data_IF_139195026552
#
_entry.id   IF_139195026552
#
_cell.length_a   1.000
_cell.length_b   1.000
_cell.length_c   1.000
_cell.angle_alpha   90.00
_cell.angle_beta   90.00
_cell.angle_gamma   90.00
#
_symmetry.space_group_name_H-M   'P 1'
#
loop_
_entity.id
_entity.type
_entity.pdbx_description
1 polymer ?
#
# COMPACT_ATOMS: atom_id res chain seq x y z
N UNK A 1 46.66 -8.67 -45.49
CA UNK A 1 45.50 -8.43 -46.62
C UNK A 1 44.23 -7.88 -46.13
N UNK A 2 43.18 -7.19 -45.96
CA UNK A 2 41.76 -7.00 -46.12
C UNK A 2 40.87 -7.25 -47.26
N UNK A 3 39.38 -7.76 -47.18
CA UNK A 3 38.42 -7.35 -47.90
C UNK A 3 37.36 -7.01 -47.02
N UNK A 4 36.99 -5.46 -47.64
CA UNK A 4 35.65 -5.19 -47.63
C UNK A 4 34.36 -5.08 -46.79
N UNK A 5 34.15 -3.44 -46.41
CA UNK A 5 33.12 -3.20 -46.10
C UNK A 5 31.23 -3.29 -46.55
N UNK A 6 30.51 -3.49 -45.83
CA UNK A 6 28.81 -2.80 -46.38
C UNK A 6 28.30 -3.01 -44.89
N UNK A 7 27.94 -1.20 -45.23
CA UNK A 7 27.04 -0.44 -45.07
C UNK A 7 25.36 -0.86 -44.80
N UNK A 8 24.81 -0.18 -43.43
CA UNK A 8 23.74 -0.35 -42.89
C UNK A 8 22.54 -0.01 -44.18
N UNK A 9 21.82 -0.68 -43.86
CA UNK A 9 20.12 0.28 -43.43
C UNK A 9 19.26 -0.15 -42.36
N UNK A 10 18.72 0.96 -41.42
CA UNK A 10 18.12 2.08 -41.46
C UNK A 10 16.76 1.34 -41.02
N UNK A 11 16.23 1.40 -40.08
CA UNK A 11 14.72 1.17 -39.37
C UNK A 11 13.43 0.66 -39.66
N UNK A 12 13.22 -0.85 -39.26
CA UNK A 12 11.84 -1.00 -39.69
C UNK A 12 11.04 -0.74 -38.33
N UNK A 13 10.46 0.04 -38.14
CA UNK A 13 9.07 0.49 -38.07
C UNK A 13 8.47 -0.66 -36.69
N UNK A 14 7.77 0.29 -36.10
CA UNK A 14 6.48 -0.18 -35.02
C UNK A 14 5.43 -0.82 -35.53
N UNK A 15 5.26 -2.25 -35.45
CA UNK A 15 3.88 -2.92 -35.86
C UNK A 15 3.25 -3.18 -34.86
N UNK A 16 2.28 -2.30 -34.68
CA UNK A 16 0.87 -2.13 -33.83
C UNK A 16 0.19 -3.41 -34.54
N UNK A 17 0.02 -3.88 -33.51
CA UNK A 17 -0.78 -5.38 -33.66
C UNK A 17 -1.88 -5.23 -33.47
N UNK A 18 -2.80 -4.35 -34.17
CA UNK A 18 -4.42 -4.41 -34.23
C UNK A 18 -4.93 -5.66 -34.01
N UNK A 19 -5.30 -5.77 -33.21
CA UNK A 19 -6.24 -7.15 -33.02
C UNK A 19 -7.61 -6.47 -32.59
N UNK A 20 -8.68 -6.76 -33.37
CA UNK A 20 -10.59 -6.41 -33.49
C UNK A 20 -10.73 -6.33 -32.23
N UNK A 21 -10.92 -5.36 -31.52
CA UNK A 21 -12.33 -5.37 -30.69
C UNK A 21 -12.50 -3.63 -30.94
N UNK A 22 -13.87 -3.18 -30.12
CA UNK A 22 -14.45 -1.91 -30.50
C UNK A 22 -13.50 -1.16 -29.60
N UNK A 23 -12.99 0.32 -29.92
CA UNK A 23 -11.98 1.19 -28.93
C UNK A 23 -12.36 1.29 -27.64
N UNK A 24 -11.35 0.68 -26.77
CA UNK A 24 -11.62 0.38 -25.57
C UNK A 24 -11.26 1.71 -24.78
N UNK A 25 -12.19 2.47 -24.73
CA UNK A 25 -11.96 3.47 -23.95
C UNK A 25 -11.13 3.74 -22.76
N UNK A 26 -10.05 4.92 -22.96
CA UNK A 26 -8.78 4.61 -21.75
C UNK A 26 -9.53 4.89 -20.23
N UNK A 27 -8.90 4.18 -19.47
CA UNK A 27 -9.16 4.68 -17.98
C UNK A 27 -9.29 6.05 -17.26
N UNK A 28 -8.55 6.75 -18.58
CA UNK A 28 -9.18 8.46 -18.39
C UNK A 28 -10.52 8.96 -18.66
N UNK A 29 -10.33 8.50 -19.86
CA UNK A 29 -12.14 8.59 -20.73
C UNK A 29 -13.35 8.07 -19.67
N UNK A 30 -12.83 6.98 -19.34
CA UNK A 30 -14.29 6.23 -18.54
C UNK A 30 -14.60 6.53 -17.53
N UNK A 31 -13.07 7.42 -16.38
CA UNK A 31 -13.42 8.52 -15.50
C UNK A 31 -13.79 9.89 -15.60
N UNK A 32 -13.49 10.59 -16.79
CA UNK A 32 -14.11 11.77 -16.86
C UNK A 32 -15.31 11.56 -17.44
N UNK A 33 -16.22 10.34 -17.78
CA UNK A 33 -17.28 10.24 -18.51
C UNK A 33 -18.35 9.98 -17.35
N UNK A 34 -17.64 9.51 -16.17
CA UNK A 34 -18.49 9.08 -15.01
C UNK A 34 -18.42 9.89 -13.95
N UNK A 35 -17.63 10.51 -14.26
CA UNK A 35 -18.12 12.79 -13.26
C UNK A 35 -18.59 13.72 -14.60
N UNK A 36 -18.81 13.21 -15.32
CA UNK A 36 -19.84 14.38 -16.05
C UNK A 36 -20.88 13.45 -16.39
N UNK A 37 -21.43 12.35 -16.17
CA UNK A 37 -22.46 11.71 -15.98
C UNK A 37 -23.23 11.95 -14.01
N UNK A 38 -22.04 11.80 -13.29
CA UNK A 38 -22.61 12.02 -12.08
C UNK A 38 -22.74 13.35 -11.39
N UNK A 39 -22.20 14.17 -12.37
CA UNK A 39 -22.67 15.89 -12.04
C UNK A 39 -22.61 16.71 -10.52
N UNK A 40 -21.40 16.20 -9.95
CA UNK A 40 -20.90 16.88 -8.41
C UNK A 40 -20.34 18.04 -8.31
N UNK A 41 -20.96 19.05 -8.01
CA UNK A 41 -20.56 20.36 -7.66
C UNK A 41 -19.35 20.62 -6.92
N UNK A 42 -19.22 19.33 -6.23
CA UNK A 42 -18.09 18.97 -4.83
C UNK A 42 -16.45 18.25 -5.43
N UNK A 43 -16.97 17.60 -6.42
CA UNK A 43 -16.43 16.60 -7.35
C UNK A 43 -17.23 15.40 -6.54
N UNK A 44 -16.63 13.86 -7.49
CA UNK A 44 -17.36 12.64 -7.37
C UNK A 44 -16.30 11.81 -6.50
N UNK A 45 -17.27 11.00 -5.56
CA UNK A 45 -15.64 10.09 -5.12
C UNK A 45 -15.16 8.78 -5.24
N UNK A 46 -14.51 8.79 -5.33
CA UNK A 46 -13.72 7.32 -6.24
C UNK A 46 -14.35 6.34 -6.13
N UNK A 47 -15.07 5.64 -4.73
CA UNK A 47 -16.30 4.64 -4.48
C UNK A 47 -16.98 4.79 -5.52
N UNK A 48 -17.81 6.04 -5.91
CA UNK A 48 -19.03 6.32 -6.55
C UNK A 48 -18.54 6.26 -8.36
N UNK A 49 -17.44 6.53 -8.28
CA UNK A 49 -16.55 6.65 -9.95
C UNK A 49 -16.24 5.22 -10.68
N UNK A 50 -16.05 4.10 -9.64
CA UNK A 50 -15.64 2.98 -9.57
C UNK A 50 -16.94 1.96 -9.91
N UNK A 51 -18.26 2.44 -9.41
CA UNK A 51 -19.21 1.99 -9.37
C UNK A 51 -20.00 2.03 -10.46
N UNK A 52 -20.18 3.60 -10.88
CA UNK A 52 -20.80 3.81 -12.31
C UNK A 52 -19.84 2.97 -13.39
N UNK A 53 -18.60 2.97 -13.57
CA UNK A 53 -17.58 2.27 -14.96
C UNK A 53 -18.08 0.67 -14.62
N UNK A 54 -18.04 0.36 -13.10
CA UNK A 54 -18.67 -1.06 -13.14
C UNK A 54 -20.16 -1.39 -14.16
N UNK A 55 -20.98 -0.55 -13.58
CA UNK A 55 -22.71 -0.88 -14.25
C UNK A 55 -22.53 -0.38 -15.86
N UNK A 56 -21.55 0.48 -15.92
CA UNK A 56 -22.17 1.05 -17.63
C UNK A 56 -20.56 0.24 -18.50
N UNK A 57 -19.73 -0.13 -18.00
CA UNK A 57 -18.79 -0.96 -18.68
C UNK A 57 -18.67 -2.08 -17.83
N UNK A 58 -19.31 -3.15 -17.85
CA UNK A 58 -19.36 -4.17 -16.97
C UNK A 58 -17.58 -5.12 -17.85
N UNK A 59 -16.90 -5.08 -18.85
CA UNK A 59 -16.29 -5.91 -19.49
C UNK A 59 -14.93 -5.00 -18.88
N UNK A 60 -15.13 -3.55 -18.73
CA UNK A 60 -13.73 -2.84 -18.26
C UNK A 60 -13.78 -3.42 -16.10
N UNK A 61 -14.98 -3.45 -15.39
CA UNK A 61 -15.19 -3.02 -14.54
C UNK A 61 -15.27 -4.68 -13.61
N UNK A 62 -15.40 -5.89 -14.39
CA UNK A 62 -14.55 -6.70 -13.80
C UNK A 62 -13.55 -7.62 -13.74
N UNK A 63 -12.45 -6.79 -14.52
CA UNK A 63 -11.51 -7.03 -14.90
C UNK A 63 -10.72 -6.92 -13.28
N UNK A 64 -9.83 -7.94 -12.96
CA UNK A 64 -9.09 -8.13 -12.01
C UNK A 64 -7.81 -7.04 -11.51
N UNK A 65 -7.59 -6.53 -12.66
CA UNK A 65 -6.61 -4.89 -12.47
C UNK A 65 -7.48 -3.84 -12.39
N UNK A 66 -8.65 -4.01 -12.52
CA UNK A 66 -9.73 -2.69 -12.38
C UNK A 66 -9.12 -1.52 -12.00
N UNK A 67 -8.64 -2.00 -10.12
CA UNK A 67 -8.67 -0.66 -9.35
C UNK A 67 -7.01 -0.24 -9.85
N UNK A 68 -6.50 -1.34 -9.71
CA UNK A 68 -5.05 -0.82 -10.34
C UNK A 68 -4.98 0.63 -11.45
N UNK A 69 -5.88 -0.29 -12.51
CA UNK A 69 -5.35 0.97 -13.90
C UNK A 69 -6.34 1.92 -13.51
N UNK A 70 -7.49 1.81 -12.34
CA UNK A 70 -8.05 3.41 -12.53
C UNK A 70 -7.07 4.16 -11.29
N UNK A 71 -6.42 3.49 -10.40
CA UNK A 71 -5.68 4.29 -9.94
C UNK A 71 -4.87 4.90 -10.35
N UNK A 72 -3.81 4.50 -11.13
CA UNK A 72 -3.17 4.59 -11.94
C UNK A 72 -3.10 5.97 -13.07
N UNK A 73 -4.32 5.71 -13.55
CA UNK A 73 -5.08 6.85 -14.39
C UNK A 73 -5.73 7.97 -13.92
N UNK A 74 -6.19 7.58 -12.46
CA UNK A 74 -5.80 8.88 -11.42
C UNK A 74 -4.85 9.61 -11.27
N UNK A 75 -3.88 8.94 -10.55
CA UNK A 75 -2.61 9.72 -10.47
C UNK A 75 -2.43 10.48 -11.92
N UNK A 76 -2.21 9.80 -12.99
CA UNK A 76 -1.57 10.33 -13.84
C UNK A 76 -2.50 11.94 -14.55
N UNK A 77 -3.66 11.86 -14.07
CA UNK A 77 -4.59 12.86 -14.90
C UNK A 77 -4.50 13.77 -13.55
N UNK A 78 -3.78 13.48 -12.38
CA UNK A 78 -4.11 14.47 -11.66
C UNK A 78 -2.12 15.75 -12.06
N UNK A 79 -1.68 14.34 -12.26
CA UNK A 79 0.19 14.93 -12.46
C UNK A 79 -0.18 15.82 -13.99
N UNK A 80 -0.99 15.16 -15.11
CA UNK A 80 -1.33 16.03 -16.13
C UNK A 80 -2.42 17.40 -15.95
N UNK A 81 -2.76 18.07 -14.85
CA UNK A 81 -3.89 18.57 -13.89
C UNK A 81 -5.15 18.45 -14.55
N UNK A 82 -5.72 17.19 -15.10
CA UNK A 82 -6.90 17.69 -15.96
C UNK A 82 -7.99 17.17 -14.51
N UNK A 83 -7.13 16.38 -13.74
CA UNK A 83 -8.11 16.03 -12.04
C UNK A 83 -7.43 16.79 -11.39
N UNK A 84 -8.00 17.42 -9.90
CA UNK A 84 -7.89 18.07 -8.62
C UNK A 84 -8.62 16.93 -7.62
N UNK A 85 -7.69 16.74 -6.87
CA UNK A 85 -8.20 16.02 -5.58
C UNK A 85 -7.59 16.97 -4.19
N UNK A 86 -8.76 17.64 -3.93
CA UNK A 86 -8.90 18.79 -2.69
C UNK A 86 -8.75 18.37 -1.54
N UNK A 87 -8.27 16.78 -1.25
CA UNK A 87 -8.41 16.25 0.20
C UNK A 87 -7.03 15.94 -0.18
N UNK A 88 -6.27 15.80 -0.93
CA UNK A 88 -5.65 14.55 -1.43
C UNK A 88 -5.75 13.05 -1.67
N UNK A 89 -4.86 12.42 -1.81
CA UNK A 89 -5.21 10.69 -2.79
C UNK A 89 -6.19 10.33 -2.33
N UNK A 90 -7.03 10.41 -1.28
CA UNK A 90 -8.23 9.48 -0.89
C UNK A 90 -9.52 10.15 -1.27
N UNK A 91 -9.04 11.33 -1.29
CA UNK A 91 -10.06 12.16 -1.71
C UNK A 91 -11.23 12.25 -3.12
N UNK A 92 -12.22 13.18 -2.51
CA UNK A 92 -13.31 13.10 -4.15
C UNK A 92 -12.38 14.00 -4.99
N UNK A 93 -12.81 13.15 -6.77
CA UNK A 93 -12.10 13.73 -7.52
C UNK A 93 -12.63 14.87 -8.53
N UNK A 94 -12.21 16.03 -8.61
CA UNK A 94 -12.75 16.93 -9.18
C UNK A 94 -12.24 17.09 -11.13
N UNK A 95 -12.79 16.88 -11.90
CA UNK A 95 -12.27 17.58 -13.28
C UNK A 95 -11.94 18.76 -13.20
N UNK A 96 -10.77 19.37 -13.82
CA UNK A 96 -10.59 20.74 -14.06
C UNK A 96 -10.30 20.85 -15.52
N UNK A 97 -11.06 21.57 -15.99
CA UNK A 97 -11.40 22.10 -17.41
C UNK A 97 -10.06 23.45 -17.04
N UNK A 98 -8.94 22.81 -17.94
CA UNK A 98 -7.89 24.37 -17.97
C UNK A 98 -8.35 25.14 -18.59
N UNK A 99 -9.11 26.42 -18.11
CA UNK A 99 -9.05 27.49 -18.92
C UNK A 99 -7.99 28.22 -17.96
N UNK A 100 -7.11 28.51 -18.88
CA UNK A 100 -5.84 29.37 -17.89
C UNK A 100 -6.16 30.61 -17.25
N UNK A 101 -5.15 30.47 -16.11
CA UNK A 101 -5.27 31.51 -14.93
C UNK A 101 -3.68 30.90 -14.15
N UNK A 102 -2.89 31.46 -14.22
CA UNK A 102 -1.89 30.95 -13.66
C UNK A 102 -2.01 32.04 -12.09
N UNK A 103 -1.72 31.82 -10.78
CA UNK A 103 -0.72 32.57 -10.13
C UNK A 103 -0.73 31.64 -8.61
N UNK A 104 0.34 31.97 -8.31
CA UNK A 104 0.85 31.45 -6.98
C UNK A 104 0.55 32.93 -6.05
N UNK A 105 0.13 32.55 -4.87
CA UNK A 105 0.31 33.91 -4.19
C UNK A 105 0.28 33.47 -2.29
N UNK A 106 1.00 33.72 -2.01
CA UNK A 106 1.75 33.18 -0.69
C UNK A 106 1.64 34.04 0.48
N UNK A 107 1.64 33.50 2.04
CA UNK A 107 1.95 34.05 3.10
C UNK A 107 1.27 35.43 3.95
N UNK A 108 0.04 34.95 4.20
CA UNK A 108 -0.35 35.98 5.79
C UNK A 108 -1.24 35.25 6.31
N UNK A 109 -0.37 34.59 7.53
CA UNK A 109 0.24 35.42 8.62
C UNK A 109 -0.97 36.33 9.53
N UNK A 110 -1.72 35.82 10.28
CA UNK A 110 -2.12 36.18 11.78
C UNK A 110 -2.00 35.43 12.92
N UNK A 111 -2.08 35.45 13.66
CA UNK A 111 -1.71 34.70 15.32
C UNK A 111 -2.85 34.49 16.34
N UNK A 112 -3.01 34.12 17.03
CA UNK A 112 -4.02 33.20 17.99
C UNK A 112 -4.66 34.65 18.73
N UNK A 113 -5.93 34.28 19.52
CA UNK A 113 -6.34 34.47 20.82
C UNK A 113 -6.78 33.50 21.51
N UNK A 114 -5.82 33.05 22.16
CA UNK A 114 -6.68 32.29 23.60
C UNK A 114 -7.04 32.75 25.19
N UNK A 115 -7.43 31.73 25.79
CA UNK A 115 -7.93 31.95 26.73
C UNK A 115 -9.27 32.40 27.30
N UNK A 116 -10.03 32.71 28.25
CA UNK A 116 -9.74 32.01 29.94
C UNK A 116 -11.39 31.34 30.10
N UNK A 117 -11.17 30.02 30.87
CA UNK A 117 -11.31 29.88 32.34
C UNK A 117 -13.25 29.43 32.33
N UNK A 118 -13.73 28.95 33.47
CA UNK A 118 -13.10 28.45 34.79
C UNK A 118 -13.86 27.36 35.24
N UNK A 119 -13.65 26.49 36.20
CA UNK A 119 -14.39 25.58 37.31
C UNK A 119 -15.19 24.29 36.54
N UNK A 120 -15.39 23.65 37.63
CA UNK A 120 -15.43 23.03 38.58
C UNK A 120 -16.04 21.44 38.26
N UNK A 121 -16.08 20.42 39.05
CA UNK A 121 -14.78 20.05 40.06
C UNK A 121 -15.36 18.42 40.07
N UNK A 122 -14.28 17.37 40.75
CA UNK A 122 -15.00 16.46 41.64
C UNK A 122 -15.74 15.05 41.17
N UNK A 123 -15.38 13.70 41.73
CA UNK A 123 -14.95 12.93 42.57
C UNK A 123 -14.78 11.39 41.36
N UNK A 124 -13.80 10.73 42.77
CA UNK A 124 -13.37 9.29 43.15
C UNK A 124 -14.50 8.26 42.93
N UNK A 125 -13.98 6.94 42.34
CA UNK A 125 -14.41 5.58 42.68
C UNK A 125 -14.12 4.77 41.55
N UNK A 126 -13.55 4.03 41.10
CA UNK A 126 -13.00 2.73 42.07
C UNK A 126 -14.05 1.45 40.93
N UNK A 127 -13.24 0.65 40.49
CA UNK A 127 -13.79 -1.02 40.17
C UNK A 127 -14.77 -1.77 39.70
N UNK A 128 -15.04 -2.05 39.22
CA UNK A 128 -15.69 -3.93 39.04
C UNK A 128 -15.60 -4.25 37.59
N UNK A 129 -15.53 -5.51 37.74
CA UNK A 129 -15.08 -6.45 36.00
C UNK A 129 -16.82 -7.19 36.25
N UNK A 130 -16.74 -7.26 35.15
CA UNK A 130 -16.85 -8.81 34.61
C UNK A 130 -16.15 -9.23 33.39
N UNK A 131 -15.67 -10.11 33.02
CA UNK A 131 -14.92 -11.74 32.51
C UNK A 131 -16.36 -12.06 32.02
N UNK A 132 -15.93 -12.55 30.80
CA UNK A 132 -16.16 -13.61 29.68
C UNK A 132 -17.20 -14.17 30.04
N UNK A 133 -17.49 -14.41 28.10
CA UNK A 133 -18.00 -15.71 27.82
C UNK A 133 -17.67 -15.89 26.03
N UNK A 134 -16.19 -16.36 25.57
CA UNK A 134 -16.01 -17.72 24.93
C UNK A 134 -16.69 -17.74 23.71
N UNK A 135 -15.92 -17.77 22.43
CA UNK A 135 -16.65 -18.61 21.48
C UNK A 135 -15.06 -18.86 20.86
N UNK A 136 -14.77 -20.18 20.70
CA UNK A 136 -13.51 -20.73 20.43
C UNK A 136 -13.45 -21.28 18.88
N UNK A 137 -12.65 -20.18 17.90
CA UNK A 137 -12.82 -21.25 16.36
C UNK A 137 -11.08 -21.66 16.49
N UNK A 138 -11.35 -22.63 17.26
CA UNK A 138 -9.76 -23.40 17.06
C UNK A 138 -8.93 -23.46 16.10
N UNK A 139 -7.74 -22.77 16.56
CA UNK A 139 -6.74 -23.11 15.51
C UNK A 139 -6.16 -24.52 15.49
N UNK A 140 -5.99 -24.39 14.36
CA UNK A 140 -4.98 -25.85 13.29
C UNK A 140 -3.96 -25.28 13.59
N UNK A 141 -2.94 -25.50 14.52
CA UNK A 141 -1.46 -26.06 14.44
C UNK A 141 -1.35 -26.84 13.47
N UNK A 142 -0.54 -26.75 12.45
CA UNK A 142 0.04 -27.44 11.99
C UNK A 142 1.46 -27.96 11.81
N UNK A 143 2.08 -28.36 13.11
CA UNK A 143 3.35 -28.86 13.39
C UNK A 143 3.43 -29.68 11.84
N UNK A 144 4.61 -29.40 11.25
CA UNK A 144 4.74 -30.58 9.98
C UNK A 144 6.48 -30.60 10.04
N UNK A 145 7.29 -30.98 10.74
CA UNK A 145 7.99 -31.53 10.52
C UNK A 145 8.95 -31.09 8.86
N UNK A 146 10.00 -30.02 8.78
CA UNK A 146 10.73 -29.77 7.88
C UNK A 146 12.30 -28.67 8.53
N UNK A 147 13.05 -29.47 7.93
CA UNK A 147 14.33 -28.85 8.35
C UNK A 147 14.50 -27.54 7.91
N UNK A 148 13.45 -26.41 7.67
CA UNK A 148 14.35 -25.03 6.70
C UNK A 148 13.38 -23.98 7.66
N UNK A 149 14.07 -23.38 8.05
CA UNK A 149 13.55 -22.17 8.98
C UNK A 149 12.36 -21.35 7.89
N UNK A 150 11.31 -21.68 8.90
CA UNK A 150 10.00 -20.55 8.63
C UNK A 150 10.45 -18.87 8.26
N UNK A 151 9.28 -18.59 7.50
CA UNK A 151 9.99 -16.69 7.32
C UNK A 151 9.43 -16.27 8.33
N UNK A 152 8.98 -16.52 9.82
CA UNK A 152 8.66 -15.99 10.91
C UNK A 152 9.93 -15.99 11.64
N UNK A 153 10.66 -17.28 11.87
CA UNK A 153 11.57 -18.12 12.66
C UNK A 153 12.70 -16.82 12.19
N UNK A 154 13.01 -16.76 10.76
CA UNK A 154 14.25 -16.25 10.41
C UNK A 154 14.16 -14.81 10.57
N UNK A 155 13.01 -13.87 10.18
CA UNK A 155 12.28 -12.67 10.74
C UNK A 155 13.07 -12.82 12.52
N UNK A 156 13.04 -13.50 13.40
CA UNK A 156 12.71 -13.08 14.74
C UNK A 156 14.41 -13.43 15.04
N UNK A 157 15.26 -14.50 14.45
CA UNK A 157 16.52 -14.94 14.28
C UNK A 157 17.24 -13.25 14.27
N UNK A 158 16.99 -12.82 12.76
CA UNK A 158 17.87 -11.88 12.51
C UNK A 158 17.79 -10.60 13.51
N UNK A 159 16.18 -10.18 13.95
CA UNK A 159 15.67 -9.18 14.67
C UNK A 159 16.51 -9.32 16.47
N UNK A 160 16.76 -10.49 16.35
CA UNK A 160 17.55 -11.00 17.72
C UNK A 160 19.29 -10.78 17.17
N UNK A 161 19.96 -11.37 16.25
CA UNK A 161 20.92 -10.80 16.09
C UNK A 161 21.79 -9.45 15.49
N UNK A 162 20.51 -9.02 15.08
CA UNK A 162 20.77 -7.39 14.98
C UNK A 162 21.10 -6.79 16.50
N UNK A 163 20.17 -6.85 16.96
CA UNK A 163 19.23 -5.65 17.86
C UNK A 163 18.67 -6.38 19.25
N UNK A 164 18.74 -7.88 19.77
CA UNK A 164 18.65 -8.75 20.68
C UNK A 164 17.17 -8.92 20.98
N UNK A 165 16.45 -8.62 19.98
CA UNK A 165 14.93 -8.09 20.06
C UNK A 165 14.81 -6.80 19.94
N UNK A 166 15.64 -5.92 20.61
CA UNK A 166 14.53 -4.33 21.16
C UNK A 166 13.81 -3.90 20.11
N UNK A 167 15.06 -4.28 18.77
CA UNK A 167 14.00 -4.13 17.31
C UNK A 167 14.73 -3.43 16.25
N UNK A 168 14.93 -3.85 14.74
CA UNK A 168 15.49 -3.28 13.77
C UNK A 168 14.58 -2.76 12.59
N UNK A 169 15.16 -1.92 11.73
CA UNK A 169 14.53 -1.63 10.52
C UNK A 169 13.92 -2.66 9.77
N UNK A 170 12.76 -2.44 8.75
CA UNK A 170 12.71 -3.86 7.94
C UNK A 170 13.55 -4.06 6.96
N UNK A 171 14.32 -2.60 6.48
CA UNK A 171 15.41 -2.82 5.74
C UNK A 171 16.24 -4.17 6.33
N UNK A 172 17.11 -3.03 7.35
CA UNK A 172 18.61 -4.23 7.78
C UNK A 172 17.50 -5.88 8.42
N UNK A 173 16.75 -6.21 8.74
CA UNK A 173 15.91 -7.38 8.86
C UNK A 173 15.74 -8.15 7.31
N UNK A 174 15.48 -7.39 6.59
CA UNK A 174 15.28 -8.32 4.85
C UNK A 174 17.02 -8.48 4.74
N UNK A 175 17.89 -7.26 4.65
CA UNK A 175 19.33 -7.16 4.34
C UNK A 175 19.77 -8.63 5.21
N UNK A 176 20.08 -8.56 5.95
CA UNK A 176 20.02 -9.29 7.23
C UNK A 176 19.78 -10.96 7.06
N UNK A 177 18.23 -11.37 6.41
CA UNK A 177 17.94 -12.49 5.66
C UNK A 177 18.31 -13.17 4.74
N UNK A 178 18.51 -11.84 3.85
CA UNK A 178 19.28 -12.02 2.28
C UNK A 178 21.11 -12.47 2.53
N UNK A 179 21.45 -11.97 3.24
CA UNK A 179 22.91 -12.02 3.73
C UNK A 179 23.05 -13.69 4.31
N UNK A 180 22.29 -13.69 5.14
CA UNK A 180 22.44 -14.94 6.21
C UNK A 180 22.15 -16.30 5.51
N UNK A 181 20.67 -16.16 4.79
CA UNK A 181 19.98 -17.41 4.05
C UNK A 181 20.25 -16.83 2.58
N UNK A 182 20.89 -16.63 2.17
CA UNK A 182 21.12 -15.92 0.61
C UNK A 182 21.20 -17.04 -0.17
N UNK A 183 21.42 -18.24 -0.31
CA UNK A 183 20.81 -19.46 -0.83
C UNK A 183 19.08 -19.85 -1.15
N UNK A 184 18.29 -19.62 0.11
CA UNK A 184 17.54 -19.91 -0.34
C UNK A 184 16.14 -18.41 -0.39
N UNK A 185 17.04 -17.39 -0.27
CA UNK A 185 15.91 -16.22 -0.55
C UNK A 185 16.50 -15.05 -0.93
N UNK A 186 18.03 -15.13 -2.59
CA UNK A 186 17.87 -14.68 -3.98
C UNK A 186 17.47 -15.52 -4.82
N UNK A 187 16.75 -16.55 -4.65
CA UNK A 187 16.05 -17.22 -5.85
C UNK A 187 14.57 -16.53 -6.31
N UNK A 188 14.24 -16.31 -4.54
CA UNK A 188 13.17 -16.25 -4.41
C UNK A 188 11.98 -14.71 -4.63
N UNK A 189 11.97 -14.42 -6.12
CA UNK A 189 11.50 -13.25 -6.55
C UNK A 189 10.24 -12.74 -5.71
N UNK A 190 9.17 -13.79 -5.02
CA UNK A 190 8.63 -13.07 -4.11
C UNK A 190 8.83 -12.95 -3.06
N UNK A 191 9.96 -12.52 -2.03
CA UNK A 191 10.68 -12.93 -0.52
C UNK A 191 9.42 -11.47 -0.23
N UNK A 192 9.84 -10.40 -0.66
CA UNK A 192 8.93 -9.26 -0.37
C UNK A 192 7.36 -9.06 0.29
N UNK A 193 6.98 -9.78 -0.47
CA UNK A 193 5.16 -10.57 -0.43
C UNK A 193 5.04 -11.40 1.14
N UNK A 194 6.30 -12.66 1.02
CA UNK A 194 6.24 -13.23 2.08
C UNK A 194 6.50 -12.66 3.49
N UNK A 195 8.33 -11.82 3.41
CA UNK A 195 8.15 -11.25 4.59
C UNK A 195 7.33 -10.15 5.32
N UNK A 196 6.06 -9.54 4.28
CA UNK A 196 5.57 -8.70 5.09
C UNK A 196 4.48 -9.49 5.11
N UNK A 197 3.66 -10.61 5.08
CA UNK A 197 2.96 -11.42 5.45
C UNK A 197 3.30 -12.12 6.61
N UNK A 198 4.27 -12.74 6.51
CA UNK A 198 4.80 -13.05 7.82
C UNK A 198 5.08 -12.22 8.68
N UNK A 199 5.44 -10.51 8.21
CA UNK A 199 5.35 -9.82 9.63
C UNK A 199 3.64 -9.67 10.19
N UNK A 200 2.84 -9.70 9.48
CA UNK A 200 1.24 -9.33 9.37
C UNK A 200 1.07 -10.38 10.52
N UNK A 201 1.10 -11.65 10.37
CA UNK A 201 0.85 -13.37 10.83
C UNK A 201 1.45 -12.91 11.91
N UNK A 202 2.73 -12.58 12.35
CA UNK A 202 3.81 -12.58 13.66
C UNK A 202 3.14 -11.32 14.42
N UNK A 203 2.38 -10.41 13.97
CA UNK A 203 2.18 -9.14 15.00
C UNK A 203 0.95 -9.63 15.41
N UNK A 204 -0.19 -10.12 14.60
CA UNK A 204 -1.51 -10.76 14.93
C UNK A 204 -1.25 -11.73 15.96
N UNK A 205 -0.22 -13.01 15.70
CA UNK A 205 0.00 -13.60 16.82
C UNK A 205 0.74 -13.29 18.27
N UNK A 206 1.09 -12.33 18.15
CA UNK A 206 2.04 -11.43 19.30
C UNK A 206 3.06 -11.66 19.71
N UNK A 207 4.09 -11.91 18.35
CA UNK A 207 5.38 -12.72 18.29
C UNK A 207 6.19 -11.33 17.81
N UNK A 208 5.61 -10.53 17.67
CA UNK A 208 6.31 -9.22 16.78
C UNK A 208 5.31 -7.93 16.92
N UNK A 209 6.38 -6.95 17.39
CA UNK A 209 5.35 -5.59 17.31
C UNK A 209 5.95 -4.60 16.32
N UNK A 210 5.02 -3.79 15.66
CA UNK A 210 5.04 -2.81 14.83
C UNK A 210 5.04 -1.46 15.71
N UNK A 211 5.68 -0.48 16.54
CA UNK A 211 5.03 0.15 17.25
C UNK A 211 4.97 1.87 16.18
N UNK A 212 6.02 2.22 15.42
CA UNK A 212 6.08 3.20 14.48
C UNK A 212 5.38 2.73 13.10
N UNK A 213 4.53 1.49 13.26
CA UNK A 213 3.36 1.31 11.94
C UNK A 213 4.54 -0.08 10.75
N UNK A 214 3.73 0.17 9.90
CA UNK A 214 4.20 -1.06 8.48
C UNK A 214 5.48 -0.71 8.19
N UNK A 215 5.85 0.53 7.96
CA UNK A 215 6.76 0.95 7.62
C UNK A 215 8.26 1.24 8.71
N UNK A 216 7.74 0.98 9.89
CA UNK A 216 8.48 1.23 10.89
C UNK A 216 9.61 0.32 11.18
N UNK A 217 9.94 0.08 12.81
CA UNK A 217 10.55 -0.60 13.34
C UNK A 217 9.76 -2.08 13.41
N UNK A 218 10.51 -3.55 13.52
CA UNK A 218 9.65 -4.56 13.55
C UNK A 218 10.50 -5.00 15.39
N UNK A 219 10.08 -5.17 16.38
CA UNK A 219 10.24 -5.79 17.64
C UNK A 219 9.71 -6.93 17.44
N UNK A 220 10.82 -7.99 18.59
CA UNK A 220 10.35 -9.05 19.03
C UNK A 220 9.44 -8.98 20.75
N UNK A 221 8.83 -9.38 20.79
CA UNK A 221 7.92 -9.54 22.16
C UNK A 221 8.82 -10.82 22.65
N UNK A 222 8.74 -10.70 24.00
CA UNK A 222 8.86 -12.06 25.17
C UNK A 222 8.51 -12.84 24.22
N UNK A 223 7.11 -13.73 24.14
CA UNK A 223 6.63 -14.99 23.29
C UNK A 223 7.25 -14.65 22.13
N UNK A 224 7.83 -13.74 21.21
CA UNK A 224 8.44 -14.47 19.67
C UNK A 224 9.69 -14.65 20.41
N UNK A 225 10.41 -14.13 21.31
CA UNK A 225 12.00 -14.50 21.56
C UNK A 225 11.74 -16.12 22.26
N UNK A 226 10.83 -16.63 22.86
CA UNK A 226 10.79 -17.68 23.37
C UNK A 226 10.39 -18.70 22.16
N UNK A 227 9.27 -18.62 21.15
CA UNK A 227 8.85 -19.36 20.31
C UNK A 227 10.39 -19.87 19.24
N UNK A 228 11.20 -19.19 19.59
CA UNK A 228 12.66 -19.64 18.56
C UNK A 228 13.78 -19.93 19.56
N UNK A 229 13.74 -19.66 20.51
CA UNK A 229 14.77 -20.37 21.70
C UNK A 229 14.10 -21.51 22.99
N UNK A 230 13.40 -22.29 22.11
CA UNK A 230 12.65 -23.35 22.41
C UNK A 230 13.44 -24.37 21.42
#
# INVERSE_FOLDING_TARGET
MAPKKTTKPVSKKVTKSSSSASPSKSYKELITEAAVALKSRKGVSRPALKKFIKEKYPSVGSATNFDHYFNAAIKKGVETGDFEQPKGPSGTLKIVKKTVTPTPTAKKVTKPKAKTTTTATTTTKKVTKPKAKTTVTKSKAKSTTSSSLTYKEMIIKSILSINDGKGSSRLAVKKHMRDEYSKKLNTVKNFDHLFNAAIRKAVESGDLAQPKGPSGIIKVLKKGKTAVGA
#
